data_IF_337245339480
#
_entry.id   IF_337245339480
#
_cell.length_a   1.000
_cell.length_b   1.000
_cell.length_c   1.000
_cell.angle_alpha   90.00
_cell.angle_beta   90.00
_cell.angle_gamma   90.00
#
_symmetry.space_group_name_H-M   'P 1'
#
loop_
_entity.id
_entity.type
_entity.pdbx_description
1 polymer ?
#
# COMPACT_ATOMS: atom_id res chain seq x y z
N UNK A 1 -4.38 -25.63 -19.11
CA UNK A 1 -3.77 -24.27 -18.16
C UNK A 1 -4.49 -23.56 -16.94
N UNK A 2 -3.80 -22.91 -16.13
CA UNK A 2 -4.63 -22.37 -15.05
C UNK A 2 -5.40 -21.08 -15.98
N UNK A 3 -4.45 -20.20 -16.23
CA UNK A 3 -4.98 -19.24 -17.41
C UNK A 3 -3.89 -19.54 -19.20
N UNK A 4 -4.60 -19.00 -19.85
CA UNK A 4 -4.12 -19.10 -20.87
C UNK A 4 -2.43 -18.94 -21.11
N UNK A 5 -1.82 -18.41 -19.65
CA UNK A 5 -0.08 -18.43 -19.84
C UNK A 5 0.08 -18.80 -18.83
N UNK A 6 -0.10 -19.81 -17.61
CA UNK A 6 0.78 -20.17 -16.63
C UNK A 6 0.09 -21.75 -16.41
N UNK A 7 1.10 -22.60 -16.87
CA UNK A 7 1.05 -23.91 -16.55
C UNK A 7 1.33 -24.46 -14.89
N UNK A 8 0.41 -25.81 -14.88
CA UNK A 8 0.74 -26.40 -13.51
C UNK A 8 2.18 -26.15 -12.81
N UNK A 9 3.46 -26.76 -13.58
CA UNK A 9 4.68 -26.53 -13.61
C UNK A 9 4.72 -24.85 -13.00
N UNK A 10 4.35 -24.04 -13.37
CA UNK A 10 5.05 -22.62 -13.00
C UNK A 10 4.45 -22.26 -11.85
N UNK A 11 2.75 -22.73 -11.34
CA UNK A 11 2.61 -22.60 -9.90
C UNK A 11 3.28 -23.78 -9.27
N UNK A 12 3.43 -24.88 -9.32
CA UNK A 12 4.45 -25.68 -8.47
C UNK A 12 4.93 -24.52 -8.22
N UNK A 13 6.24 -23.87 -9.17
CA UNK A 13 7.41 -22.90 -8.81
C UNK A 13 6.70 -21.89 -7.62
N UNK A 14 5.52 -21.10 -7.66
CA UNK A 14 5.60 -20.01 -7.03
C UNK A 14 5.20 -20.52 -5.84
N UNK A 15 4.50 -21.56 -5.39
CA UNK A 15 4.16 -22.26 -3.91
C UNK A 15 5.57 -22.59 -3.34
N UNK A 16 6.67 -23.01 -3.94
CA UNK A 16 7.71 -23.62 -3.65
C UNK A 16 8.97 -22.40 -3.09
N UNK A 17 8.01 -21.29 -3.77
CA UNK A 17 8.87 -19.39 -3.28
C UNK A 17 8.42 -19.32 -2.55
N UNK A 18 7.12 -19.39 -1.84
CA UNK A 18 6.09 -18.56 -0.61
C UNK A 18 6.92 -18.58 0.17
N UNK A 19 6.77 -17.28 1.01
CA UNK A 19 7.64 -16.70 2.29
C UNK A 19 6.97 -17.47 3.51
N UNK A 20 7.75 -18.16 4.15
CA UNK A 20 6.94 -18.08 5.62
C UNK A 20 6.88 -16.98 6.33
N UNK A 21 7.90 -16.36 6.66
CA UNK A 21 7.63 -15.24 7.43
C UNK A 21 7.93 -13.85 6.43
N UNK A 22 7.61 -12.35 7.25
CA UNK A 22 7.44 -11.32 6.98
C UNK A 22 9.01 -11.26 6.86
N UNK A 23 9.79 -10.44 6.08
CA UNK A 23 10.79 -9.68 5.91
C UNK A 23 10.84 -7.77 5.88
N UNK A 24 10.38 -7.88 6.98
CA UNK A 24 10.14 -6.11 7.17
C UNK A 24 11.32 -4.93 6.40
N UNK A 25 12.73 -5.49 6.52
CA UNK A 25 13.79 -4.86 5.92
C UNK A 25 13.69 -5.35 4.13
N UNK A 26 12.85 -5.99 3.84
CA UNK A 26 13.13 -6.26 2.15
C UNK A 26 11.77 -6.04 1.61
N UNK A 27 10.77 -5.74 2.89
CA UNK A 27 9.37 -5.30 1.64
C UNK A 27 8.93 -3.85 0.79
N UNK A 28 8.25 -4.13 0.13
CA UNK A 28 7.91 -2.22 -0.70
C UNK A 28 7.00 -1.91 0.94
N UNK A 29 7.38 -1.16 1.10
CA UNK A 29 6.83 -0.20 2.11
C UNK A 29 5.93 1.60 0.93
N UNK A 30 4.53 1.35 1.92
CA UNK A 30 3.38 2.42 1.21
C UNK A 30 3.56 3.49 1.58
N UNK A 31 3.82 4.54 1.72
CA UNK A 31 3.93 6.20 1.93
C UNK A 31 2.37 6.55 1.84
N UNK A 32 1.29 7.18 2.65
CA UNK A 32 0.04 7.73 2.11
C UNK A 32 0.76 9.58 2.72
N UNK A 33 1.16 10.46 1.73
CA UNK A 33 1.08 11.72 2.13
C UNK A 33 -0.15 12.20 1.46
N UNK A 34 -0.80 13.22 2.84
CA UNK A 34 -1.81 13.24 3.06
C UNK A 34 -1.43 14.87 2.79
N UNK A 35 -3.05 15.79 2.68
CA UNK A 35 -2.65 17.29 2.47
C UNK A 35 -3.65 18.16 1.59
N UNK A 36 -3.54 19.59 1.44
CA UNK A 36 -3.99 20.05 0.82
C UNK A 36 -3.47 20.04 -0.93
N UNK A 37 -4.57 20.65 -1.87
CA UNK A 37 -4.10 20.32 -3.20
C UNK A 37 -3.23 21.01 -3.92
N UNK A 38 -2.63 19.91 -4.19
CA UNK A 38 -0.99 20.39 -4.78
C UNK A 38 -0.75 21.90 -5.54
N UNK A 39 -1.99 22.12 -6.23
CA UNK A 39 -1.98 23.63 -7.38
C UNK A 39 -2.03 24.31 -5.72
N UNK A 40 -2.41 24.52 -4.44
CA UNK A 40 -2.56 25.21 -4.05
C UNK A 40 -1.40 24.74 -2.41
N UNK A 41 -0.93 23.86 -2.95
CA UNK A 41 0.39 23.61 -1.66
C UNK A 41 1.13 22.35 -2.11
N UNK A 42 2.29 22.65 -1.48
CA UNK A 42 3.15 21.97 -2.54
C UNK A 42 4.19 21.13 -1.55
N UNK A 43 3.77 20.94 -0.24
CA UNK A 43 4.15 19.47 0.59
C UNK A 43 4.08 18.13 0.42
N UNK A 44 2.95 18.27 -0.16
CA UNK A 44 2.95 16.52 -0.86
C UNK A 44 4.00 16.24 -2.28
N UNK A 45 4.06 17.04 -3.13
CA UNK A 45 5.22 17.66 -4.46
C UNK A 45 6.07 17.15 -3.63
N UNK A 46 6.97 18.22 -2.82
CA UNK A 46 7.90 18.46 -2.83
C UNK A 46 8.52 16.88 -1.71
N UNK A 47 7.12 16.06 -0.76
CA UNK A 47 8.04 14.94 -0.31
C UNK A 47 8.16 13.80 -1.08
N UNK A 48 7.19 13.84 -2.05
CA UNK A 48 7.05 12.61 -2.97
C UNK A 48 8.17 12.62 -4.42
N UNK A 49 8.26 14.17 -4.38
CA UNK A 49 9.83 14.26 -5.26
C UNK A 49 11.36 13.62 -4.56
N UNK A 50 10.83 13.89 -3.02
CA UNK A 50 12.51 13.57 -2.58
C UNK A 50 12.34 11.99 -2.43
N UNK A 51 11.37 11.23 -1.84
CA UNK A 51 11.22 9.59 -1.75
C UNK A 51 11.39 9.32 -3.48
N UNK A 52 10.78 10.07 -4.06
CA UNK A 52 11.25 9.23 -5.41
C UNK A 52 12.66 9.39 -6.15
N UNK A 53 12.97 10.28 -6.14
CA UNK A 53 14.42 10.67 -6.78
C UNK A 53 15.22 10.47 -5.69
N UNK A 54 15.52 9.62 -4.48
CA UNK A 54 16.76 9.45 -3.29
C UNK A 54 16.55 7.79 -3.25
N UNK A 55 17.85 7.85 -4.08
CA UNK A 55 17.81 6.14 -4.45
C UNK A 55 18.49 5.57 -2.85
N UNK A 56 18.69 5.93 -1.78
CA UNK A 56 19.50 5.22 -0.82
C UNK A 56 18.84 3.86 -0.28
N UNK A 57 19.52 3.44 0.19
CA UNK A 57 18.89 1.83 0.37
C UNK A 57 17.84 2.01 1.26
N UNK A 58 17.56 3.11 2.52
CA UNK A 58 16.91 3.16 2.91
C UNK A 58 15.23 3.48 2.32
N UNK A 59 15.29 4.05 1.11
CA UNK A 59 14.28 4.58 0.11
C UNK A 59 13.75 3.44 -0.90
N UNK A 60 14.65 2.32 -1.30
CA UNK A 60 14.83 1.17 -2.21
C UNK A 60 13.23 0.94 -1.79
N UNK A 61 12.82 0.17 -2.53
CA UNK A 61 11.42 -0.21 -2.67
C UNK A 61 10.38 0.68 -1.60
N UNK A 62 10.09 1.96 -1.92
CA UNK A 62 9.64 2.86 -0.78
C UNK A 62 8.65 3.58 -1.85
N UNK A 63 7.05 3.50 -1.63
CA UNK A 63 6.27 4.11 -2.67
C UNK A 63 5.43 5.07 -1.76
N UNK A 64 4.97 6.06 -2.43
CA UNK A 64 4.45 7.36 -2.12
C UNK A 64 2.72 6.93 -3.09
N UNK A 65 1.74 6.32 -2.11
CA UNK A 65 0.13 6.61 -2.55
C UNK A 65 0.02 8.01 -2.63
N UNK A 66 -1.23 7.91 -4.31
CA UNK A 66 -1.31 9.31 -4.51
C UNK A 66 -3.17 9.24 -3.91
N UNK A 67 -3.62 10.00 -3.72
CA UNK A 67 -5.08 10.05 -3.27
C UNK A 67 -5.89 10.68 -4.31
N UNK A 68 -5.41 11.23 -5.49
CA UNK A 68 -6.13 12.27 -6.14
C UNK A 68 -7.08 11.38 -7.13
N UNK A 69 -7.35 9.86 -7.78
CA UNK A 69 -8.22 9.86 -8.47
C UNK A 69 -9.05 8.71 -7.37
N UNK A 70 -9.19 8.71 -6.39
CA UNK A 70 -9.37 7.46 -5.72
C UNK A 70 -10.76 7.98 -5.24
N UNK A 71 -11.16 8.89 -5.44
CA UNK A 71 -13.55 9.11 -5.65
C UNK A 71 -13.68 9.23 -7.12
N UNK A 72 -12.64 8.84 -8.17
CA UNK A 72 -13.00 9.11 -9.67
C UNK A 72 -12.77 7.77 -10.24
N UNK A 73 -11.92 6.70 -9.23
CA UNK A 73 -11.79 5.58 -9.87
C UNK A 73 -12.54 4.37 -9.29
N UNK A 74 -13.28 4.97 -7.88
CA UNK A 74 -13.61 4.21 -7.20
C UNK A 74 -15.52 5.24 -7.69
N UNK A 75 -15.57 5.73 -8.44
CA UNK A 75 -16.95 6.28 -8.67
C UNK A 75 -18.14 5.53 -8.73
N UNK A 76 -19.13 4.76 -8.34
CA UNK A 76 -19.82 3.73 -8.27
C UNK A 76 -19.12 2.62 -7.08
N UNK A 77 -18.25 2.39 -6.60
CA UNK A 77 -17.94 1.94 -5.30
C UNK A 77 -19.07 2.29 -4.33
N UNK A 78 -19.09 0.95 -3.30
CA UNK A 78 -20.14 0.97 -2.48
C UNK A 78 -19.26 1.31 -1.17
N UNK A 79 -18.19 2.06 -0.98
CA UNK A 79 -17.46 2.75 0.06
C UNK A 79 -17.37 3.89 -0.04
N UNK A 80 -17.84 4.66 1.20
CA UNK A 80 -17.93 6.33 1.10
C UNK A 80 -16.34 6.48 1.26
N UNK A 81 -16.32 8.02 1.37
CA UNK A 81 -14.84 8.47 0.92
C UNK A 81 -14.52 7.99 2.67
N UNK A 82 -14.66 8.06 3.48
CA UNK A 82 -14.32 7.69 5.01
C UNK A 82 -13.85 6.59 5.20
N UNK A 83 -14.94 5.52 4.70
CA UNK A 83 -14.19 3.87 4.32
C UNK A 83 -13.10 3.49 3.49
N UNK A 84 -13.10 4.53 2.24
CA UNK A 84 -12.21 4.71 1.31
C UNK A 84 -10.73 4.70 1.70
N UNK A 85 -10.70 6.20 2.76
CA UNK A 85 -9.47 6.63 3.30
C UNK A 85 -9.28 5.31 4.39
N UNK A 86 -10.08 4.76 5.25
CA UNK A 86 -9.93 3.75 6.30
C UNK A 86 -8.64 2.29 5.69
N UNK A 87 -9.41 2.23 4.57
CA UNK A 87 -8.86 0.50 3.30
C UNK A 87 -7.42 1.42 3.08
N UNK A 88 -7.46 2.68 2.83
CA UNK A 88 -5.95 3.28 1.72
C UNK A 88 -4.89 3.22 3.17
N UNK A 89 -5.58 3.42 4.36
CA UNK A 89 -4.61 3.95 5.52
C UNK A 89 -4.07 2.18 6.40
N UNK A 90 -5.28 1.34 5.76
CA UNK A 90 -4.47 -0.36 6.03
C UNK A 90 -3.86 -0.74 5.12
N UNK A 91 -3.57 -0.13 3.91
CA UNK A 91 -3.02 -0.41 2.74
C UNK A 91 -1.55 0.18 2.85
N UNK A 92 -1.38 1.46 4.07
CA UNK A 92 -0.37 2.11 3.98
C UNK A 92 0.74 1.30 5.07
N UNK A 93 1.93 1.99 4.77
CA UNK A 93 3.00 1.46 6.03
C UNK A 93 3.08 2.84 6.87
N UNK A 94 3.25 4.03 6.82
CA UNK A 94 3.02 5.32 7.02
C UNK A 94 1.90 6.09 6.44
N UNK A 95 1.48 7.25 7.41
CA UNK A 95 0.85 7.82 6.97
C UNK A 95 1.31 8.81 7.31
N UNK A 96 1.81 10.58 6.99
CA UNK A 96 1.94 11.22 6.61
C UNK A 96 1.24 12.90 6.83
N UNK A 97 0.72 13.24 7.66
CA UNK A 97 -0.10 14.20 7.36
C UNK A 97 0.21 15.76 7.46
N UNK A 98 0.41 16.58 6.18
CA UNK A 98 0.48 18.12 5.66
C UNK A 98 -0.44 18.75 6.72
N UNK A 99 -0.85 19.18 7.81
CA UNK A 99 -1.64 19.74 8.34
C UNK A 99 -1.64 21.63 7.61
N UNK A 100 -2.34 21.38 6.73
CA UNK A 100 -2.01 22.83 5.53
C UNK A 100 -3.53 23.03 4.54
N UNK A 101 -4.47 22.90 5.03
CA UNK A 101 -6.01 22.83 4.54
C UNK A 101 -6.80 22.02 5.32
N UNK A 102 -8.22 22.70 4.91
CA UNK A 102 -9.52 22.28 5.32
C UNK A 102 -9.59 20.35 5.31
N UNK A 103 -8.98 19.99 4.13
CA UNK A 103 -9.51 18.60 4.21
C UNK A 103 -8.11 17.89 4.94
N UNK A 104 -7.11 18.30 4.96
CA UNK A 104 -6.11 17.95 5.64
C UNK A 104 -6.41 17.41 7.60
N UNK A 105 -6.89 19.14 7.78
CA UNK A 105 -7.59 19.14 8.74
C UNK A 105 -8.68 17.85 9.09
N UNK A 106 -9.45 17.51 8.32
CA UNK A 106 -10.62 16.84 8.60
C UNK A 106 -10.03 15.23 8.50
N UNK A 107 -8.36 14.53 7.63
CA UNK A 107 -8.12 13.92 7.53
C UNK A 107 -7.33 13.61 8.57
N UNK A 108 -6.76 14.77 9.47
CA UNK A 108 -5.89 15.02 10.56
C UNK A 108 -7.36 14.27 11.79
N UNK A 109 -8.37 14.87 12.48
CA UNK A 109 -9.13 14.16 13.28
C UNK A 109 -9.60 13.28 12.94
N UNK A 110 -9.88 12.44 11.91
CA UNK A 110 -10.29 11.35 11.44
C UNK A 110 -9.15 10.24 11.76
N UNK A 111 -8.31 10.69 11.37
CA UNK A 111 -7.46 9.13 11.59
C UNK A 111 -6.81 9.32 12.69
N UNK A 112 -6.33 10.42 13.61
CA UNK A 112 -6.10 10.65 14.94
C UNK A 112 -7.39 9.87 16.19
N UNK A 113 -8.54 9.69 15.57
CA UNK A 113 -9.39 9.12 16.43
C UNK A 113 -9.70 8.08 15.85
N UNK A 114 -8.72 7.31 15.12
CA UNK A 114 -8.85 5.60 14.31
C UNK A 114 -7.64 4.64 15.27
N UNK A 115 -7.71 4.05 16.15
CA UNK A 115 -6.58 3.13 16.90
C UNK A 115 -5.59 2.96 16.20
N UNK A 116 -6.03 2.07 14.83
CA UNK A 116 -5.46 1.35 13.78
C UNK A 116 -4.73 2.53 12.71
N UNK A 117 -5.15 3.71 12.49
CA UNK A 117 -4.62 4.46 11.89
C UNK A 117 -3.74 5.23 12.45
N UNK A 118 -4.67 5.79 13.86
CA UNK A 118 -3.48 6.93 14.43
C UNK A 118 -1.78 6.10 14.47
N UNK A 119 -1.53 4.62 14.97
CA UNK A 119 -0.62 3.89 14.65
C UNK A 119 0.19 4.11 14.10
N UNK A 120 -0.19 4.25 13.11
CA UNK A 120 1.01 4.58 11.98
C UNK A 120 1.11 5.99 11.00
N UNK A 121 0.31 7.31 11.64
CA UNK A 121 0.25 8.30 11.47
C UNK A 121 1.48 9.38 12.25
N UNK A 122 2.16 10.22 11.11
CA UNK A 122 2.96 11.37 11.79
C UNK A 122 1.85 12.76 11.69
N UNK A 123 2.46 13.91 11.87
CA UNK A 123 1.95 14.78 11.58
C UNK A 123 2.86 16.12 11.08
N UNK A 124 2.96 16.94 10.06
CA UNK A 124 3.47 17.80 10.02
C UNK A 124 3.18 19.43 9.97
N UNK A 125 3.25 20.09 10.73
CA UNK A 125 2.26 21.34 11.21
C UNK A 125 3.51 22.75 10.85
N UNK A 126 2.81 23.49 10.36
CA UNK A 126 3.63 25.06 10.32
C UNK A 126 4.67 25.09 11.53
N UNK A 127 5.72 25.84 11.63
CA UNK A 127 6.59 25.89 11.90
C UNK A 127 6.44 26.86 13.28
N UNK A 128 5.46 28.12 12.89
CA UNK A 128 4.81 29.25 13.56
C UNK A 128 3.81 28.85 14.37
N UNK A 129 3.13 27.25 13.87
CA UNK A 129 2.01 26.71 15.31
C UNK A 129 3.15 26.19 16.35
N UNK A 130 4.39 26.21 16.44
CA UNK A 130 4.99 25.63 17.67
C UNK A 130 4.88 26.25 18.88
N UNK A 131 4.13 25.39 19.79
CA UNK A 131 3.91 25.55 21.41
C UNK A 131 2.46 27.24 21.15
N UNK A 132 1.56 27.18 20.19
CA UNK A 132 0.45 27.75 19.53
C UNK A 132 -0.50 26.28 20.73
N UNK A 133 -1.63 27.64 21.21
CA UNK A 133 -3.22 26.33 21.60
C UNK A 133 -4.04 26.44 20.66
N UNK A 134 -4.96 25.73 20.04
CA UNK A 134 -5.54 25.78 19.26
C UNK A 134 -6.29 23.91 19.21
N UNK A 135 -7.29 24.01 18.97
CA UNK A 135 -8.49 22.57 18.95
C UNK A 135 -6.72 21.68 17.93
N UNK A 136 -6.54 21.95 16.82
CA UNK A 136 -5.73 21.19 16.52
C UNK A 136 -4.48 20.63 16.89
N UNK A 137 -4.09 21.59 17.37
CA UNK A 137 -2.58 21.56 18.46
C UNK A 137 -2.92 20.85 19.65
N UNK A 138 -4.27 21.01 20.25
CA UNK A 138 -4.05 20.56 21.71
C UNK A 138 -5.26 19.00 21.78
N UNK A 139 -5.46 18.82 20.57
CA UNK A 139 -6.95 17.56 20.14
C UNK A 139 -5.99 16.84 18.80
N UNK A 140 -6.12 16.53 17.66
CA UNK A 140 -5.70 15.62 17.00
C UNK A 140 -4.10 15.35 16.86
N UNK A 141 -3.37 16.53 16.78
CA UNK A 141 -1.91 16.82 16.82
C UNK A 141 -1.33 15.74 18.22
N UNK A 142 -2.10 15.79 19.55
CA UNK A 142 -1.76 16.08 20.89
C UNK A 142 -2.02 14.33 20.75
N UNK A 143 -3.03 13.73 20.24
CA UNK A 143 -3.13 12.96 20.12
C UNK A 143 -2.07 11.94 19.52
N UNK A 144 -1.74 12.02 18.49
CA UNK A 144 -0.62 11.80 17.44
C UNK A 144 0.44 11.44 18.60
N UNK A 145 0.75 12.83 18.91
CA UNK A 145 2.15 12.89 19.97
C UNK A 145 2.27 12.29 20.87
N UNK A 146 1.10 12.24 21.32
CA UNK A 146 0.97 10.68 22.62
C UNK A 146 0.99 9.36 22.63
N UNK A 147 1.05 9.26 21.38
CA UNK A 147 0.86 7.85 21.03
C UNK A 147 1.92 6.63 21.21
N UNK A 148 2.22 5.47 21.29
CA UNK A 148 3.39 4.62 21.74
C UNK A 148 3.84 4.17 20.62
N UNK A 149 3.67 4.62 19.13
CA UNK A 149 4.18 4.28 17.89
C UNK A 149 5.74 5.01 18.12
N UNK A 150 6.36 4.27 17.38
CA UNK A 150 8.01 4.81 16.92
C UNK A 150 7.50 5.67 15.37
N UNK A 151 5.98 5.21 15.16
CA UNK A 151 5.93 6.48 13.70
C UNK A 151 5.02 7.74 14.34
N UNK A 152 4.78 7.83 15.38
CA UNK A 152 3.93 8.77 16.21
C UNK A 152 4.48 9.71 16.23
N UNK A 153 5.01 10.81 15.53
CA UNK A 153 5.68 12.02 15.75
C UNK A 153 5.12 13.46 15.14
N UNK A 154 5.57 14.56 15.53
CA UNK A 154 5.16 15.78 14.91
C UNK A 154 6.41 16.40 14.99
N UNK A 155 5.90 16.65 13.14
CA UNK A 155 7.24 17.75 13.06
C UNK A 155 6.61 19.07 12.60
N UNK A 156 7.34 20.33 13.67
CA UNK A 156 7.59 21.50 13.05
C UNK A 156 8.03 22.39 12.33
N UNK A 157 7.52 22.29 10.85
CA UNK A 157 8.37 22.46 9.55
C UNK A 157 8.19 24.03 8.87
N UNK A 158 8.49 23.94 7.83
CA UNK A 158 8.43 25.22 6.74
C UNK A 158 7.36 23.49 5.95
N UNK A 159 5.87 23.89 5.97
CA UNK A 159 5.32 23.78 4.80
C UNK A 159 5.65 23.64 3.32
N UNK A 160 5.80 24.92 3.14
CA UNK A 160 5.95 25.21 1.12
C UNK A 160 7.51 24.25 1.25
N UNK A 161 8.70 24.27 1.95
CA UNK A 161 9.47 23.54 1.70
C UNK A 161 9.87 22.39 3.11
N UNK A 162 8.80 20.94 3.08
CA UNK A 162 9.10 20.19 4.16
C UNK A 162 10.38 19.81 4.51
N UNK A 163 10.62 19.12 3.65
CA UNK A 163 12.01 18.36 3.18
C UNK A 163 13.66 19.39 3.62
N UNK A 164 13.23 20.87 3.91
CA UNK A 164 14.05 21.28 4.92
C UNK A 164 14.76 21.42 6.10
N UNK A 165 13.87 20.10 6.49
CA UNK A 165 13.47 19.93 7.78
C UNK A 165 14.59 18.64 8.22
N UNK A 166 15.56 18.39 8.71
CA UNK A 166 16.68 17.64 9.37
C UNK A 166 15.60 16.35 9.99
N UNK A 167 15.03 16.63 11.22
CA UNK A 167 14.18 15.96 11.66
C UNK A 167 13.08 14.79 10.83
N UNK A 168 13.01 15.54 9.85
CA UNK A 168 11.61 15.00 8.80
C UNK A 168 12.52 14.08 7.86
N UNK A 169 13.50 14.36 7.24
CA UNK A 169 14.74 13.75 6.69
C UNK A 169 15.51 12.79 6.90
N UNK A 170 15.22 13.08 8.27
CA UNK A 170 15.65 11.68 9.05
C UNK A 170 15.17 10.49 9.35
N UNK A 171 14.10 10.92 9.94
CA UNK A 171 12.91 10.03 9.98
C UNK A 171 12.84 9.21 8.83
N UNK A 172 12.30 9.94 7.83
CA UNK A 172 12.26 9.51 6.63
C UNK A 172 13.26 8.48 6.10
N UNK A 173 14.59 8.59 6.07
CA UNK A 173 16.04 7.72 6.31
C UNK A 173 16.19 6.35 7.42
N UNK A 174 15.03 6.60 8.39
CA UNK A 174 15.03 5.13 9.16
C UNK A 174 13.66 4.68 9.61
N UNK A 175 13.12 5.08 8.56
CA UNK A 175 11.65 4.54 8.67
C UNK A 175 11.45 3.19 8.69
N UNK A 176 12.43 2.24 7.88
CA UNK A 176 12.09 0.63 7.72
C UNK A 176 12.50 0.32 9.49
N UNK A 177 13.62 0.58 10.02
CA UNK A 177 13.88 0.23 11.75
C UNK A 177 12.68 0.61 12.50
N UNK A 178 12.04 1.74 12.30
CA UNK A 178 11.23 2.37 13.01
C UNK A 178 9.53 1.76 12.84
N UNK A 179 9.14 0.61 11.39
CA UNK A 179 8.58 0.25 11.08
C UNK A 179 8.91 -1.15 11.80
N UNK A 180 9.86 -1.94 11.41
CA UNK A 180 10.43 -2.94 12.19
C UNK A 180 10.33 -3.52 13.71
N UNK A 181 10.65 -1.53 14.35
CA UNK A 181 10.28 -2.17 15.72
C UNK A 181 8.77 -2.09 16.09
N UNK A 182 8.37 -0.88 15.68
CA UNK A 182 6.29 -0.61 15.79
C UNK A 182 6.21 -2.27 15.50
N UNK A 183 6.48 -3.34 14.34
CA UNK A 183 5.68 -4.00 14.30
C UNK A 183 6.39 -5.65 15.40
N UNK A 184 7.10 -5.22 16.46
CA UNK A 184 7.15 -6.24 17.96
C UNK A 184 6.68 -5.58 19.22
N UNK A 185 5.96 -4.26 19.40
CA UNK A 185 5.69 -3.61 20.08
C UNK A 185 4.31 -4.34 20.06
N UNK A 186 3.43 -3.87 21.75
CA UNK A 186 1.78 -3.94 21.97
C UNK A 186 1.69 -2.67 22.42
N UNK A 187 0.27 -2.00 21.67
CA UNK A 187 0.24 -0.46 21.90
C UNK A 187 -0.94 -0.59 23.34
N UNK A 188 -1.34 0.57 23.78
CA UNK A 188 -2.00 0.88 25.23
C UNK A 188 -3.70 0.46 24.83
N UNK A 189 -3.92 -0.32 23.92
CA UNK A 189 -5.35 -1.13 23.16
C UNK A 189 -5.05 -2.40 22.97
N UNK A 190 -3.88 -3.12 22.94
CA UNK A 190 -3.96 -4.27 22.91
C UNK A 190 -3.50 -4.63 21.26
N UNK A 191 -3.53 -3.58 20.44
CA UNK A 191 -3.30 -3.76 19.22
C UNK A 191 -1.78 -5.02 18.89
N UNK A 192 -1.93 -5.64 18.64
CA UNK A 192 -1.23 -6.51 18.55
C UNK A 192 -0.25 -6.16 16.95
N UNK A 193 0.82 -6.44 17.29
CA UNK A 193 2.13 -6.51 16.15
C UNK A 193 2.22 -6.89 14.91
N UNK A 194 3.05 -5.67 14.36
CA UNK A 194 2.60 -5.98 12.28
C UNK A 194 1.24 -6.27 11.72
N UNK A 195 0.96 -5.41 11.29
CA UNK A 195 -0.58 -4.66 10.40
C UNK A 195 -0.72 -5.70 9.17
N UNK A 196 0.83 -6.04 8.54
CA UNK A 196 0.28 -6.59 7.62
C UNK A 196 1.57 -8.11 7.72
N UNK A 197 0.58 -9.22 7.15
CA UNK A 197 1.35 -10.35 7.20
C UNK A 197 0.63 -11.09 6.02
N UNK A 198 1.77 -12.08 5.39
CA UNK A 198 1.28 -13.09 4.05
C UNK A 198 0.01 -13.39 4.31
N UNK A 199 -0.70 -13.50 3.87
CA UNK A 199 -2.39 -13.98 3.76
C UNK A 199 -1.89 -15.37 4.02
N UNK A 200 -3.06 -16.15 4.73
CA UNK A 200 -3.01 -17.86 5.41
C UNK A 200 -4.25 -18.36 5.02
N UNK A 201 -5.42 -17.55 5.61
CA UNK A 201 -6.74 -17.99 5.61
C UNK A 201 -7.84 -17.14 4.65
N UNK A 202 -7.98 -17.74 3.75
CA UNK A 202 -8.91 -17.42 3.00
C UNK A 202 -10.27 -16.80 3.37
N UNK A 203 -10.33 -17.04 4.95
CA UNK A 203 -11.97 -16.77 5.39
C UNK A 203 -11.81 -15.18 5.93
N UNK A 204 -10.12 -14.80 6.15
CA UNK A 204 -9.81 -13.44 6.93
C UNK A 204 -8.24 -12.91 6.26
N UNK A 205 -8.66 -12.44 5.08
CA UNK A 205 -7.85 -11.76 3.98
C UNK A 205 -7.61 -10.47 4.29
N UNK A 206 -6.43 -9.84 5.31
CA UNK A 206 -5.93 -8.33 5.36
C UNK A 206 -5.53 -8.10 4.28
N UNK A 207 -6.19 -6.67 3.99
CA UNK A 207 -6.40 -6.13 2.90
C UNK A 207 -5.19 -5.33 2.45
N UNK A 208 -4.70 -4.74 2.99
CA UNK A 208 -2.92 -4.67 2.80
C UNK A 208 -2.14 -5.36 2.42
N UNK A 209 -2.14 -6.01 3.60
CA UNK A 209 -1.13 -7.33 2.83
C UNK A 209 -1.59 -8.06 1.65
N UNK A 210 -2.59 -7.99 1.20
CA UNK A 210 -3.31 -8.66 -0.50
C UNK A 210 -3.04 -7.63 -1.15
N UNK A 211 -3.05 -6.73 -1.50
CA UNK A 211 -2.44 -5.67 -2.14
C UNK A 211 -0.76 -5.80 -2.51
N UNK A 212 -0.11 -5.88 -1.46
CA UNK A 212 1.37 -6.65 -1.77
C UNK A 212 1.53 -7.83 -2.36
N UNK A 213 0.66 -8.86 -1.72
CA UNK A 213 0.75 -9.77 -2.74
C UNK A 213 0.06 -10.02 -4.27
N UNK A 214 -0.62 -9.41 -4.51
CA UNK A 214 -1.40 -8.67 -5.74
C UNK A 214 -0.24 -8.13 -6.71
N UNK A 215 0.34 -7.04 -5.82
CA UNK A 215 1.74 -6.90 -6.66
C UNK A 215 2.81 -7.52 -7.35
N UNK A 216 2.97 -8.47 -6.22
CA UNK A 216 4.21 -9.10 -6.43
C UNK A 216 3.97 -10.30 -7.74
N UNK A 217 2.17 -10.89 -7.75
CA UNK A 217 1.75 -11.23 -8.78
C UNK A 217 1.66 -10.71 -9.98
N UNK A 218 1.69 -9.48 -10.09
CA UNK A 218 1.51 -9.14 -11.17
C UNK A 218 3.22 -8.33 -11.90
N UNK A 219 3.74 -7.98 -11.01
CA UNK A 219 5.48 -7.86 -11.50
C UNK A 219 5.71 -9.29 -11.76
N UNK A 220 5.60 -10.49 -11.22
CA UNK A 220 6.12 -11.56 -12.02
C UNK A 220 5.59 -11.99 -12.88
N UNK A 221 4.34 -11.98 -13.41
CA UNK A 221 3.25 -12.51 -14.27
C UNK A 221 2.37 -11.63 -15.20
N UNK A 222 2.36 -10.26 -14.48
CA UNK A 222 1.74 -9.62 -15.53
C UNK A 222 1.85 -9.26 -17.03
N UNK A 223 1.04 -8.33 -17.66
CA UNK A 223 -0.09 -8.13 -17.39
C UNK A 223 -1.34 -9.02 -17.59
N UNK A 224 -2.04 -9.41 -16.89
CA UNK A 224 -3.09 -10.14 -16.68
C UNK A 224 -5.28 -9.40 -16.53
N UNK A 225 -5.55 -9.95 -16.53
CA UNK A 225 -7.50 -9.64 -15.86
C UNK A 225 -7.35 -10.03 -14.42
N UNK A 226 -8.22 -8.95 -14.20
CA UNK A 226 -8.61 -9.61 -12.79
C UNK A 226 -8.78 -10.28 -12.37
N UNK A 227 -9.51 -11.12 -13.30
CA UNK A 227 -10.06 -12.85 -12.98
C UNK A 227 -9.51 -13.41 -12.58
N UNK A 228 -7.87 -13.46 -13.58
CA UNK A 228 -6.64 -14.27 -13.83
C UNK A 228 -5.87 -14.18 -12.81
N UNK A 229 -5.76 -12.73 -12.18
CA UNK A 229 -5.35 -12.44 -10.74
C UNK A 229 -5.76 -12.91 -9.89
N UNK A 230 -7.22 -12.86 -9.53
CA UNK A 230 -7.77 -13.93 -8.57
C UNK A 230 -7.59 -15.38 -8.74
N UNK A 231 -7.73 -15.82 -9.81
CA UNK A 231 -7.66 -17.27 -10.19
C UNK A 231 -5.98 -17.90 -9.35
N UNK A 232 -5.45 -17.30 -9.77
CA UNK A 232 -3.80 -17.50 -9.88
C UNK A 232 -3.17 -16.98 -8.58
N UNK A 233 -3.78 -16.22 -7.58
CA UNK A 233 -3.97 -15.81 -6.31
C UNK A 233 -4.67 -17.32 -5.61
N UNK A 234 -5.59 -17.15 -5.74
CA UNK A 234 -6.28 -18.62 -4.75
C UNK A 234 -5.72 -19.48 -5.10
N UNK A 235 -4.81 -19.97 -6.57
CA UNK A 235 -4.07 -21.60 -6.97
C UNK A 235 -3.12 -21.59 -5.81
N UNK A 236 -2.08 -20.14 -6.60
CA UNK A 236 -0.71 -20.05 -5.73
C UNK A 236 -0.85 -20.71 -3.78
N UNK A 237 -2.07 -19.57 -3.03
CA UNK A 237 -2.32 -19.97 -1.62
C UNK A 237 -2.80 -21.16 -1.86
N UNK A 238 -3.16 -21.84 -2.98
CA UNK A 238 -4.24 -23.05 -1.97
C UNK A 238 -5.55 -22.51 -1.56
N UNK A 239 -6.22 -21.56 -1.89
CA UNK A 239 -7.26 -20.86 -1.61
C UNK A 239 -8.61 -21.04 -2.25
N UNK A 240 -9.63 -21.00 -1.53
CA UNK A 240 -11.25 -21.50 -2.36
C UNK A 240 -11.63 -19.81 -2.85
N UNK A 241 -11.69 -19.64 -3.92
CA UNK A 241 -12.57 -18.46 -4.59
C UNK A 241 -13.83 -17.85 -3.80
N UNK A 242 -14.66 -19.04 -3.72
CA UNK A 242 -15.83 -18.80 -3.23
C UNK A 242 -15.95 -18.35 -1.66
N UNK A 243 -14.58 -19.21 -0.90
CA UNK A 243 -14.59 -18.54 0.30
C UNK A 243 -13.61 -17.45 1.23
N UNK A 244 -13.22 -16.70 -0.01
CA UNK A 244 -12.40 -15.28 0.16
C UNK A 244 -13.54 -14.38 0.75
N UNK A 245 -12.78 -13.99 1.68
CA UNK A 245 -13.45 -12.78 2.67
C UNK A 245 -12.14 -11.68 2.83
N UNK A 246 -12.04 -10.54 2.08
CA UNK A 246 -11.37 -9.36 2.54
C UNK A 246 -11.57 -8.64 3.91
N UNK A 247 -10.76 -8.11 4.33
CA UNK A 247 -11.28 -7.29 5.15
C UNK A 247 -10.18 -6.40 5.92
N UNK A 248 -11.01 -4.94 6.41
CA UNK A 248 -9.91 -3.96 6.72
C UNK A 248 -9.89 -4.20 8.34
N UNK A 249 -8.91 -3.99 9.04
CA UNK A 249 -8.68 -3.98 10.43
C UNK A 249 -9.30 -2.37 11.44
N UNK A 250 -9.12 -1.25 9.98
CA UNK A 250 -10.01 -0.20 10.36
C UNK A 250 -11.51 0.03 10.38
N UNK A 251 -11.72 -0.58 9.07
CA UNK A 251 -13.04 -0.72 8.85
C UNK A 251 -13.99 -1.52 10.41
N UNK A 252 -13.07 -2.88 10.22
CA UNK A 252 -14.06 -3.53 10.98
C UNK A 252 -13.91 -3.61 12.09
N UNK A 253 -12.60 -2.72 13.34
CA UNK A 253 -12.62 -2.85 14.82
C UNK A 253 -12.54 -1.39 14.67
N UNK A 254 -12.03 -0.41 14.17
CA UNK A 254 -12.48 1.05 14.69
C UNK A 254 -13.79 1.78 14.39
N UNK A 255 -14.41 1.51 12.77
CA UNK A 255 -15.41 2.60 12.59
C UNK A 255 -16.64 1.63 12.83
N UNK A 256 -16.88 1.21 13.52
CA UNK A 256 -18.11 -0.22 14.23
C UNK A 256 -18.77 -0.41 13.22
N UNK A 257 -18.23 -0.43 12.31
CA UNK A 257 -19.07 -0.80 10.75
C UNK A 257 -18.60 -2.62 10.16
N UNK A 258 -18.97 -3.23 11.52
CA UNK A 258 -18.75 -4.84 11.41
C UNK A 258 -19.50 -5.38 10.20
N UNK A 259 -18.94 -5.29 8.92
CA UNK A 259 -19.84 -6.12 8.03
C UNK A 259 -19.88 -5.52 6.08
N UNK A 260 -19.16 -4.06 6.47
CA UNK A 260 -18.84 -3.55 5.07
C UNK A 260 -17.87 -4.84 4.24
N UNK A 261 -18.48 -5.09 3.69
CA UNK A 261 -17.96 -6.32 2.78
C UNK A 261 -16.83 -5.37 1.50
N UNK A 262 -15.48 -5.54 1.69
CA UNK A 262 -14.64 -5.58 0.61
C UNK A 262 -14.19 -6.81 -0.54
N UNK A 263 -15.00 -6.10 -1.58
CA UNK A 263 -15.08 -6.81 -2.66
C UNK A 263 -13.81 -7.04 -3.33
N UNK A 264 -13.31 -8.01 -4.46
CA UNK A 264 -11.89 -8.36 -4.79
C UNK A 264 -11.43 -6.72 -5.84
N UNK A 265 -13.24 -6.37 -6.48
CA UNK A 265 -12.79 -5.19 -7.16
C UNK A 265 -12.94 -4.18 -6.07
N UNK A 266 -13.08 -3.79 -5.41
CA UNK A 266 -12.99 -2.35 -4.65
C UNK A 266 -10.93 -2.65 -4.33
N UNK A 267 -10.67 -4.18 -3.86
CA UNK A 267 -9.04 -4.06 -3.95
C UNK A 267 -8.43 -3.04 -4.97
N UNK A 268 -9.12 -4.35 -6.58
CA UNK A 268 -8.47 -3.36 -7.34
C UNK A 268 -8.14 -1.98 -8.00
N UNK A 269 -9.72 -1.67 -8.21
CA UNK A 269 -10.27 -0.17 -8.17
C UNK A 269 -9.33 0.77 -6.92
N UNK A 270 -9.00 0.52 -5.98
CA UNK A 270 -7.72 1.46 -5.34
C UNK A 270 -6.91 0.73 -5.62
N UNK A 271 -5.89 0.17 -6.16
CA UNK A 271 -5.19 0.01 -6.52
C UNK A 271 -4.34 0.65 -8.08
N UNK A 272 -5.66 0.59 -8.34
CA UNK A 272 -5.44 1.49 -9.54
C UNK A 272 -5.64 3.35 -9.38
N UNK A 273 -6.23 3.66 -8.46
CA UNK A 273 -6.37 5.06 -7.92
C UNK A 273 -5.70 5.59 -6.85
N UNK A 274 -4.64 4.42 -6.67
CA UNK A 274 -3.40 4.98 -6.16
C UNK A 274 -2.13 4.65 -6.58
N UNK A 275 -2.46 4.48 -8.09
CA UNK A 275 -1.62 4.81 -9.36
C UNK A 275 -0.55 3.08 -8.85
N UNK A 276 -0.82 2.18 -8.27
CA UNK A 276 -0.39 1.28 -7.75
C UNK A 276 -0.03 0.33 -9.22
N UNK A 277 -0.95 0.22 -10.14
CA UNK A 277 -1.43 -0.38 -11.35
C UNK A 277 -2.26 0.19 -11.76
N UNK A 278 -2.00 0.05 -13.45
CA UNK A 278 -2.46 0.67 -15.08
C UNK A 278 -3.52 0.28 -15.52
N UNK A 279 -4.47 0.30 -16.16
CA UNK A 279 -5.53 -0.75 -17.62
C UNK A 279 -3.99 -0.51 -19.04
N UNK A 280 -4.53 -2.06 -19.16
CA UNK A 280 -3.83 -2.00 -20.36
C UNK A 280 -4.78 -2.05 -21.55
N UNK A 281 -4.77 -1.96 -22.71
CA UNK A 281 -5.60 -2.17 -23.55
C UNK A 281 -4.83 -3.43 -24.34
N UNK A 282 -6.01 -4.68 -24.07
CA UNK A 282 -5.81 -5.81 -24.46
C UNK A 282 -6.36 -6.10 -26.27
N UNK A 283 -5.70 -6.46 -26.91
CA UNK A 283 -5.55 -6.83 -28.67
C UNK A 283 -6.98 -7.97 -28.64
N UNK A 284 -7.43 -8.74 -27.07
CA UNK A 284 -8.68 -9.56 -27.43
C UNK A 284 -9.50 -9.47 -26.39
N UNK A 285 -10.86 -9.24 -27.21
CA UNK A 285 -11.95 -9.11 -26.58
C UNK A 285 -12.32 -6.89 -26.20
N UNK A 286 -13.22 -7.31 -25.54
CA UNK A 286 -13.39 -5.58 -25.02
C UNK A 286 -12.66 -5.18 -23.36
N UNK A 287 -12.33 -6.27 -22.99
CA UNK A 287 -11.67 -6.14 -21.48
C UNK A 287 -10.23 -5.45 -21.71
N UNK A 288 -9.97 -4.96 -20.68
CA UNK A 288 -8.47 -4.88 -20.09
C UNK A 288 -7.43 -5.58 -19.64
N UNK A 289 -6.62 -5.41 -19.44
CA UNK A 289 -5.28 -5.81 -18.13
C UNK A 289 -4.72 -4.83 -17.48
N UNK A 290 -4.90 -6.04 -16.62
CA UNK A 290 -4.00 -4.54 -15.07
C UNK A 290 -2.42 -4.45 -15.31
N UNK A 291 -1.40 -4.16 -15.21
CA UNK A 291 -0.05 -3.89 -14.75
C UNK A 291 0.24 -3.29 -13.31
N UNK A 292 1.27 -3.76 -13.13
CA UNK A 292 2.37 -3.15 -11.80
C UNK A 292 2.53 -1.56 -12.74
N UNK A 293 2.39 -0.57 -11.74
CA UNK A 293 3.32 0.68 -12.56
C UNK A 293 4.49 0.69 -11.58
N UNK A 294 4.44 0.21 -10.77
CA UNK A 294 5.83 0.20 -9.82
C UNK A 294 6.73 -0.77 -9.94
N UNK A 295 8.21 -1.06 -9.90
CA UNK A 295 8.97 -1.69 -9.99
C UNK A 295 9.45 -2.24 -8.55
N UNK A 296 8.65 -3.58 -7.80
CA UNK A 296 9.36 -3.69 -6.73
C UNK A 296 10.94 -4.45 -6.86
N UNK A 297 11.94 -4.16 -6.44
CA UNK A 297 13.29 -5.29 -6.05
C UNK A 297 12.96 -6.31 -5.23
N UNK A 298 12.04 -6.18 -4.26
CA UNK A 298 12.02 -7.41 -4.20
C UNK A 298 10.54 -7.96 -3.58
N UNK A 299 10.36 -8.86 -3.48
CA UNK A 299 8.44 -9.43 -3.50
C UNK A 299 8.37 -9.34 -2.03
N UNK A 300 6.97 -9.60 -1.28
CA UNK A 300 6.52 -9.16 -0.02
C UNK A 300 5.80 -11.07 -0.11
N UNK A 301 5.31 -12.02 -1.08
CA UNK A 301 5.19 -12.76 -0.89
C UNK A 301 5.78 -14.22 -1.16
N UNK A 302 6.99 -13.78 -1.98
CA UNK A 302 7.86 -14.83 -2.51
C UNK A 302 9.67 -14.15 -1.65
N UNK A 303 9.84 -15.57 -1.99
CA UNK A 303 11.30 -15.57 -1.37
C UNK A 303 12.06 -15.97 -2.36
N UNK A 304 13.79 -16.28 -2.34
CA UNK A 304 14.42 -16.96 -3.78
C UNK A 304 13.79 -16.63 -4.89
N UNK A 305 13.66 -14.89 -5.35
CA UNK A 305 13.46 -14.99 -6.79
C UNK A 305 14.69 -14.50 -7.42
N UNK A 306 15.70 -14.88 -6.67
CA UNK A 306 16.80 -14.57 -7.66
C UNK A 306 17.01 -16.27 -7.84
N UNK A 307 16.39 -17.16 -7.61
CA UNK A 307 16.58 -19.03 -8.03
C UNK A 307 16.18 -18.91 -9.19
N UNK A 308 17.22 -19.89 -9.64
CA UNK A 308 17.10 -19.85 -11.04
C UNK A 308 15.92 -20.67 -11.65
N UNK A 309 15.33 -21.62 -11.55
CA UNK A 309 13.70 -22.02 -11.78
C UNK A 309 12.96 -20.81 -11.66
N UNK A 310 13.01 -20.02 -10.51
CA UNK A 310 11.56 -18.38 -10.63
C UNK A 310 12.09 -18.02 -11.51
N UNK A 311 13.46 -17.68 -11.94
CA UNK A 311 13.87 -16.84 -13.38
C UNK A 311 13.66 -17.33 -14.13
N UNK A 312 14.09 -18.99 -14.34
CA UNK A 312 13.24 -19.68 -16.02
C UNK A 312 11.97 -19.46 -16.00
N UNK A 313 10.98 -19.59 -14.48
CA UNK A 313 9.75 -19.44 -14.97
C UNK A 313 9.14 -18.23 -15.50
N UNK A 314 9.95 -17.12 -14.48
CA UNK A 314 9.11 -15.21 -15.33
C UNK A 314 9.36 -15.62 -16.66
N UNK A 315 11.11 -15.99 -16.80
CA UNK A 315 11.05 -15.77 -18.69
C UNK A 315 10.18 -16.88 -19.45
N UNK A 316 10.02 -17.86 -19.34
CA UNK A 316 8.93 -18.63 -20.00
C UNK A 316 7.40 -18.03 -19.68
N UNK A 317 7.01 -17.30 -18.94
CA UNK A 317 5.75 -17.34 -18.75
C UNK A 317 5.42 -15.67 -19.37
N UNK A 318 6.74 -14.55 -19.84
CA UNK A 318 7.14 -13.62 -20.31
C UNK A 318 7.00 -13.86 -21.71
N UNK A 319 7.83 -14.66 -22.25
CA UNK A 319 7.62 -15.49 -23.44
C UNK A 319 6.33 -15.56 -24.21
N UNK A 320 5.61 -16.66 -23.34
CA UNK A 320 4.30 -16.84 -23.56
C UNK A 320 3.50 -16.07 -23.67
N UNK A 321 3.16 -14.58 -22.93
CA UNK A 321 2.78 -13.55 -22.89
C UNK A 321 2.85 -12.82 -24.00
N UNK A 322 4.40 -12.60 -24.73
CA UNK A 322 4.46 -12.42 -26.08
C UNK A 322 3.77 -12.97 -27.14
N UNK A 323 4.16 -14.03 -27.12
CA UNK A 323 3.61 -15.01 -28.27
C UNK A 323 2.39 -14.69 -28.58
N UNK A 324 1.82 -14.51 -27.45
CA UNK A 324 -0.03 -14.71 -27.53
C UNK A 324 -0.99 -12.99 -28.12
N UNK A 325 0.30 -11.86 -27.78
CA UNK A 325 0.07 -10.60 -28.50
C UNK A 325 -0.67 -9.87 -27.25
N UNK A 326 0.11 -10.04 -25.94
CA UNK A 326 -0.28 -9.62 -24.84
C UNK A 326 0.41 -7.85 -24.92
N UNK A 327 -0.56 -6.71 -24.86
CA UNK A 327 0.22 -5.69 -24.99
C UNK A 327 0.82 -4.94 -23.80
N UNK A 328 1.87 -4.19 -23.27
CA UNK A 328 2.47 -3.69 -22.33
C UNK A 328 3.32 -5.11 -21.68
N UNK A 329 3.42 -5.87 -22.23
CA UNK A 329 4.51 -6.97 -21.47
C UNK A 329 5.63 -6.54 -21.44
N UNK A 330 6.58 -5.57 -22.30
CA UNK A 330 7.72 -4.46 -22.25
C UNK A 330 7.77 -3.87 -21.11
N UNK A 331 6.67 -3.00 -20.33
CA UNK A 331 6.51 -2.17 -19.21
C UNK A 331 6.35 -2.86 -18.00
N UNK A 332 6.11 -4.20 -18.19
CA UNK A 332 6.06 -4.64 -16.91
C UNK A 332 7.70 -5.33 -16.41
N UNK A 333 8.61 -5.62 -17.41
CA UNK A 333 9.46 -6.39 -16.89
C UNK A 333 10.96 -5.35 -17.98
N UNK A 334 10.53 -3.75 -17.36
CA UNK A 334 11.56 -3.32 -17.95
C UNK A 334 11.94 -2.50 -16.84
#
# INVERSE_FOLDING_TARGET
>A
MLCDCISKTDLNILRNHLRVNRDVNKLPLFIFPCGGDQSLHSSRRFFRAYVSNNHTEALKNVFCLTAEDVAAEMDGSRLNLLQQEAMLADISDWILIFAESCGSFCELGAFSALPHAAWITSVAVGKQYKGSRSFLIDGPVEEIATGDSSLNKVFYLDLNNPMSSPDLCRFVSELRPLIGVNATKRGKAGLKAARKMINRDESKINVGSLVHELLDLLQILGPMSETDLRTIYCAAKGFRASKLKIFSPILNADMKNAGVPISWSDVCCMMRATGLVSKVRCNRGPDYLIKSTIHLDSYFMFKGYEDRDFLNMRARVILRKRSMGYGGVAGVYC
#
